data_IF_184293457088
#
_entry.id   IF_184293457088
#
_cell.length_a   1.000
_cell.length_b   1.000
_cell.length_c   1.000
_cell.angle_alpha   90.00
_cell.angle_beta   90.00
_cell.angle_gamma   90.00
#
_symmetry.space_group_name_H-M   'P 1'
#
loop_
_entity.id
_entity.type
_entity.pdbx_description
1 polymer ?
#
# COMPACT_ATOMS: atom_id res chain seq x y z
N UNK A 1 -8.28 -1.94 20.05
CA UNK A 1 -7.02 -2.11 20.91
C UNK A 1 -7.43 -3.01 22.21
N UNK A 2 -8.26 -3.42 22.73
CA UNK A 2 -9.08 -3.94 23.98
C UNK A 2 -8.36 -5.66 23.74
N UNK A 3 -8.78 -6.17 22.85
CA UNK A 3 -8.01 -7.43 22.69
C UNK A 3 -6.74 -7.69 22.92
N UNK A 4 -6.13 -7.71 22.54
CA UNK A 4 -4.61 -7.95 22.75
C UNK A 4 -3.75 -7.55 24.37
N UNK A 5 -4.78 -6.92 24.75
CA UNK A 5 -4.30 -6.23 26.34
C UNK A 5 -4.72 -7.63 27.06
N UNK A 6 -5.93 -8.10 26.92
CA UNK A 6 -6.13 -9.30 27.76
C UNK A 6 -5.57 -10.75 27.17
N UNK A 7 -4.37 -10.78 26.04
CA UNK A 7 -3.45 -11.83 25.48
C UNK A 7 -2.24 -12.03 26.50
N UNK A 8 -2.36 -13.61 27.25
CA UNK A 8 -1.44 -13.43 27.71
C UNK A 8 -0.23 -13.06 27.47
N UNK A 9 0.88 -12.75 28.26
CA UNK A 9 2.04 -12.01 27.23
C UNK A 9 3.31 -12.70 27.08
N UNK A 10 3.47 -13.62 27.27
CA UNK A 10 3.90 -14.93 26.32
C UNK A 10 3.59 -15.16 24.72
N UNK A 11 1.93 -15.02 24.75
CA UNK A 11 1.29 -14.77 23.38
C UNK A 11 1.20 -13.77 22.53
N UNK A 12 1.87 -12.48 23.20
CA UNK A 12 1.34 -11.28 22.64
C UNK A 12 2.05 -10.68 21.69
N UNK A 13 2.17 -10.42 20.21
CA UNK A 13 2.76 -10.19 19.19
C UNK A 13 2.99 -8.88 19.45
N UNK A 14 4.79 -8.71 18.97
CA UNK A 14 5.87 -7.41 18.83
C UNK A 14 4.98 -6.51 18.57
N UNK A 15 4.08 -6.83 17.22
CA UNK A 15 3.62 -5.86 16.42
C UNK A 15 2.40 -6.68 15.91
N UNK A 16 1.17 -4.91 15.96
CA UNK A 16 -0.09 -5.17 15.51
C UNK A 16 -0.43 -3.92 14.88
N UNK A 17 -0.87 -3.96 13.97
CA UNK A 17 -1.39 -3.25 12.88
C UNK A 17 -2.52 -3.79 12.36
N UNK A 18 -3.86 -3.27 12.34
CA UNK A 18 -5.50 -3.62 12.15
C UNK A 18 -5.81 -2.39 10.69
N UNK A 19 -5.70 -2.97 9.16
CA UNK A 19 -6.27 -1.91 8.70
C UNK A 19 -7.98 -2.57 8.03
N UNK A 20 -8.89 -1.76 8.36
CA UNK A 20 -10.11 -2.32 7.97
C UNK A 20 -10.43 -3.54 9.12
N UNK A 21 -10.35 -4.75 8.04
CA UNK A 21 -10.97 -6.02 8.45
C UNK A 21 -9.57 -6.88 8.68
N UNK A 22 -8.52 -6.47 7.87
CA UNK A 22 -7.37 -7.30 7.99
C UNK A 22 -6.24 -6.76 8.86
N UNK A 23 -5.36 -7.41 9.67
CA UNK A 23 -4.62 -7.60 10.65
C UNK A 23 -3.23 -7.80 10.16
N UNK A 24 -1.89 -7.17 10.33
CA UNK A 24 -0.84 -7.49 10.15
C UNK A 24 -0.29 -7.43 11.60
N UNK A 25 0.39 -8.71 11.90
CA UNK A 25 0.93 -8.92 13.34
C UNK A 25 2.07 -9.53 13.30
N UNK A 26 3.31 -9.93 14.20
CA UNK A 26 3.95 -10.24 14.75
C UNK A 26 4.46 -10.82 15.56
N UNK A 27 3.99 -12.35 15.39
CA UNK A 27 3.97 -13.09 16.73
C UNK A 27 5.06 -14.69 16.46
N UNK A 28 5.88 -14.67 17.96
CA UNK A 28 6.39 -16.15 17.56
C UNK A 28 5.92 -17.60 16.68
N UNK A 29 5.90 -18.22 16.33
CA UNK A 29 5.52 -19.31 15.41
C UNK A 29 4.96 -20.21 16.34
N UNK A 30 5.83 -20.53 17.33
CA UNK A 30 4.67 -21.21 18.28
C UNK A 30 3.93 -21.08 18.99
N UNK A 31 3.06 -19.51 19.11
CA UNK A 31 2.21 -18.94 20.06
C UNK A 31 1.37 -18.29 18.59
N UNK A 32 1.49 -18.41 17.37
CA UNK A 32 0.54 -17.83 16.72
C UNK A 32 -1.31 -18.75 16.67
N UNK A 33 -1.18 -19.76 17.11
CA UNK A 33 -2.36 -21.03 17.58
C UNK A 33 -3.21 -20.68 18.67
N UNK A 34 -1.62 -19.94 19.78
CA UNK A 34 -2.62 -19.93 21.01
C UNK A 34 -3.32 -18.25 20.95
N UNK A 35 -2.44 -17.76 20.32
CA UNK A 35 -2.70 -16.29 19.93
C UNK A 35 -4.37 -16.18 18.91
N UNK A 36 -4.55 -16.65 17.73
CA UNK A 36 -5.42 -17.19 17.21
C UNK A 36 -6.92 -17.18 17.78
N UNK A 37 -6.52 -18.50 19.23
CA UNK A 37 -7.67 -19.26 19.71
C UNK A 37 -7.87 -18.12 20.60
N UNK A 38 -7.32 -17.48 21.02
CA UNK A 38 -7.38 -16.20 22.10
C UNK A 38 -8.73 -15.24 21.39
N UNK A 39 -8.11 -14.68 20.47
CA UNK A 39 -9.09 -13.96 19.33
C UNK A 39 -10.58 -14.23 19.11
N UNK A 40 -10.03 -15.80 18.54
CA UNK A 40 -11.74 -16.36 18.70
C UNK A 40 -12.31 -16.54 19.47
N UNK A 41 -11.76 -16.61 20.96
CA UNK A 41 -12.84 -16.67 22.32
C UNK A 41 -12.88 -15.30 22.89
N UNK A 42 -13.16 -14.31 22.34
CA UNK A 42 -13.46 -13.30 23.14
C UNK A 42 -14.38 -12.80 22.54
N UNK A 43 -15.24 -12.92 21.39
CA UNK A 43 -16.72 -13.40 20.63
C UNK A 43 -16.84 -14.59 21.22
N UNK A 44 -18.11 -14.34 22.74
CA UNK A 44 -18.97 -15.02 23.16
C UNK A 44 -20.24 -15.53 22.18
N UNK A 45 -20.66 -14.72 21.30
CA UNK A 45 -21.51 -14.87 20.01
C UNK A 45 -21.55 -15.79 19.21
N UNK A 46 -20.20 -15.86 18.71
CA UNK A 46 -19.30 -17.07 17.67
C UNK A 46 -19.88 -16.48 16.56
N UNK A 47 -20.02 -14.78 16.50
CA UNK A 47 -20.52 -14.41 15.10
C UNK A 47 -18.94 -14.38 14.17
N UNK A 48 -18.11 -14.15 15.32
CA UNK A 48 -16.76 -13.42 14.27
C UNK A 48 -15.84 -14.80 14.74
N UNK A 49 -15.13 -14.84 13.51
CA UNK A 49 -13.83 -15.92 13.24
C UNK A 49 -12.75 -15.45 13.28
N UNK A 50 -11.68 -15.43 13.45
CA UNK A 50 -10.25 -14.81 12.90
C UNK A 50 -9.87 -16.35 11.92
N UNK A 51 -9.30 -16.27 11.29
CA UNK A 51 -8.06 -16.70 10.80
C UNK A 51 -6.87 -16.17 10.23
N UNK A 52 -5.72 -16.75 10.59
CA UNK A 52 -4.30 -16.33 10.08
C UNK A 52 -3.82 -16.91 9.12
N UNK A 53 -3.12 -15.68 8.32
CA UNK A 53 -2.35 -16.13 7.34
C UNK A 53 -0.80 -16.48 7.50
N UNK A 54 -0.17 -17.59 7.51
CA UNK A 54 1.37 -17.50 7.93
C UNK A 54 2.29 -17.67 6.90
N UNK A 55 3.45 -16.70 7.25
CA UNK A 55 4.11 -17.08 6.35
C UNK A 55 5.10 -18.21 5.48
N UNK A 56 5.16 -18.14 4.39
CA UNK A 56 5.39 -19.46 3.71
C UNK A 56 6.87 -19.31 2.73
N UNK A 57 7.66 -19.88 3.07
CA UNK A 57 9.28 -19.51 2.42
C UNK A 57 9.39 -17.98 2.63
N UNK A 58 9.79 -17.00 3.51
CA UNK A 58 9.67 -15.88 3.00
C UNK A 58 8.80 -15.26 3.12
N UNK A 59 7.43 -15.33 2.22
CA UNK A 59 6.66 -14.51 1.96
C UNK A 59 5.28 -14.97 2.64
N UNK A 60 4.93 -13.39 2.65
CA UNK A 60 3.62 -12.96 3.19
C UNK A 60 2.82 -12.37 2.68
N UNK A 61 1.86 -12.49 1.69
CA UNK A 61 0.51 -11.47 1.27
C UNK A 61 -0.57 -10.69 2.72
N UNK A 62 -0.46 -9.22 2.03
CA UNK A 62 -1.20 -8.57 3.00
C UNK A 62 -1.53 -7.65 2.32
N UNK A 63 -3.00 -7.59 1.91
CA UNK A 63 -3.27 -7.04 0.96
C UNK A 63 -3.33 -6.74 -0.30
N UNK A 64 -2.92 -5.52 -0.76
CA UNK A 64 -2.41 -5.29 -2.19
C UNK A 64 -0.48 -5.25 -2.00
N UNK A 65 0.01 -5.72 -1.15
CA UNK A 65 1.06 -6.20 -0.67
C UNK A 65 1.85 -7.28 -0.07
N UNK A 66 3.04 -8.03 -1.08
CA UNK A 66 3.48 -9.06 -0.53
C UNK A 66 4.68 -8.63 -0.05
N UNK A 67 5.18 -9.28 1.56
CA UNK A 67 6.10 -9.17 2.05
C UNK A 67 6.82 -9.86 1.88
N UNK A 68 8.15 -9.73 1.86
CA UNK A 68 9.27 -10.63 1.69
C UNK A 68 10.46 -10.71 2.44
N UNK A 69 10.76 -11.11 3.49
CA UNK A 69 11.70 -11.55 4.45
C UNK A 69 13.17 -12.03 3.63
N UNK A 70 14.05 -11.30 3.53
CA UNK A 70 15.53 -11.77 2.99
C UNK A 70 16.14 -12.34 3.73
N UNK A 71 17.62 -13.44 3.95
CA UNK A 71 17.80 -14.10 4.34
C UNK A 71 18.79 -13.56 5.39
N UNK A 72 19.12 -12.22 5.10
CA UNK A 72 19.76 -11.02 6.06
C UNK A 72 18.70 -10.16 6.91
N UNK A 73 17.51 -11.07 6.82
CA UNK A 73 16.51 -10.46 7.80
C UNK A 73 16.04 -9.44 7.48
N UNK A 74 16.24 -8.34 6.57
CA UNK A 74 15.70 -7.26 5.98
C UNK A 74 14.58 -7.31 5.47
N UNK A 75 13.06 -6.88 5.07
CA UNK A 75 12.19 -6.86 4.46
C UNK A 75 12.42 -6.07 3.17
N UNK A 76 11.69 -6.66 1.48
CA UNK A 76 11.85 -6.36 0.92
C UNK A 76 10.11 -6.18 0.66
N UNK A 77 9.41 -4.99 -0.11
CA UNK A 77 7.63 -5.69 -0.47
C UNK A 77 7.55 -5.48 -1.98
N UNK A 78 6.45 -6.19 -2.24
CA UNK A 78 6.22 -6.38 -3.85
C UNK A 78 4.75 -6.15 -4.02
N UNK A 79 4.24 -5.76 -5.19
CA UNK A 79 2.81 -6.05 -5.50
C UNK A 79 2.31 -7.34 -5.08
N UNK A 80 1.17 -7.57 -4.31
CA UNK A 80 0.75 -8.75 -4.68
C UNK A 80 -0.67 -8.79 -5.63
N UNK A 81 -0.19 -9.41 -6.21
CA UNK A 81 -1.69 -10.55 -7.14
C UNK A 81 -1.93 -11.65 -6.54
N UNK A 82 -3.64 -11.77 -6.37
CA UNK A 82 -3.97 -13.07 -6.38
C UNK A 82 -3.85 -13.82 -7.71
N UNK A 83 -3.90 -15.38 -7.39
CA UNK A 83 -4.27 -15.93 -7.63
C UNK A 83 -4.89 -15.84 -9.48
N UNK A 84 -5.78 -15.58 -9.03
CA UNK A 84 -7.61 -14.77 -9.90
C UNK A 84 -6.85 -13.93 -10.36
N UNK A 85 -6.18 -13.28 -10.48
CA UNK A 85 -6.10 -11.53 -11.36
C UNK A 85 -5.56 -11.72 -12.52
N UNK A 86 -6.26 -10.97 -13.21
CA UNK A 86 -6.63 -12.00 -14.84
C UNK A 86 -5.50 -10.18 -15.70
N UNK A 87 -5.14 -9.24 -15.07
CA UNK A 87 -4.61 -8.52 -15.40
C UNK A 87 -5.63 -7.56 -16.54
N UNK A 88 -7.12 -7.99 -16.21
CA UNK A 88 -7.94 -7.61 -17.20
C UNK A 88 -8.13 -5.95 -15.74
N UNK A 89 -7.64 -4.22 -16.98
CA UNK A 89 -7.98 -3.40 -16.45
C UNK A 89 -9.32 -3.00 -17.48
N UNK A 90 -9.68 -1.43 -17.26
CA UNK A 90 -10.34 -1.01 -17.94
C UNK A 90 -9.98 -0.67 -20.00
N UNK A 91 -10.61 -1.50 -20.61
CA UNK A 91 -10.94 -1.12 -21.80
C UNK A 91 -10.21 -0.21 -22.57
N UNK A 92 -9.32 0.05 -23.01
CA UNK A 92 -8.87 1.27 -23.88
C UNK A 92 -9.79 2.29 -25.12
N UNK A 93 -10.52 0.81 -25.65
CA UNK A 93 -11.87 1.40 -26.71
C UNK A 93 -13.13 1.80 -26.19
N UNK A 94 -13.49 1.41 -24.85
CA UNK A 94 -14.40 1.54 -24.03
C UNK A 94 -15.20 2.97 -23.97
N UNK A 95 -16.53 3.10 -23.80
CA UNK A 95 -17.17 4.70 -23.71
C UNK A 95 -16.74 5.24 -22.64
N UNK A 96 -15.73 5.09 -21.46
CA UNK A 96 -15.48 5.68 -20.68
C UNK A 96 -14.66 7.19 -20.83
N UNK A 97 -14.98 7.58 -20.00
CA UNK A 97 -14.20 9.17 -20.03
C UNK A 97 -12.58 9.30 -19.98
N UNK A 98 -11.54 9.88 -21.01
CA UNK A 98 -10.61 9.66 -21.29
C UNK A 98 -9.49 9.70 -19.79
N UNK A 99 -9.93 10.77 -19.23
CA UNK A 99 -9.32 10.64 -17.46
C UNK A 99 -9.29 9.36 -16.86
N UNK A 100 -10.48 8.75 -16.77
CA UNK A 100 -10.48 7.26 -16.30
C UNK A 100 -9.37 6.50 -16.83
N UNK A 101 -9.50 6.40 -18.13
CA UNK A 101 -8.38 5.25 -18.75
C UNK A 101 -6.51 5.90 -18.13
N UNK A 102 -6.61 7.41 -18.56
CA UNK A 102 -5.27 7.12 -17.92
C UNK A 102 -4.81 7.88 -16.32
N UNK A 103 -6.23 7.66 -15.51
CA UNK A 103 -5.95 7.64 -13.92
C UNK A 103 -6.35 6.45 -13.82
N UNK A 104 -6.11 4.84 -14.49
CA UNK A 104 -6.04 3.42 -14.41
C UNK A 104 -3.87 3.50 -14.04
N UNK A 105 -3.32 4.37 -15.51
CA UNK A 105 -2.21 4.31 -15.43
C UNK A 105 -1.47 4.57 -14.44
N UNK A 106 -1.84 5.28 -14.19
CA UNK A 106 -1.55 6.23 -13.23
C UNK A 106 -1.39 5.77 -11.76
N UNK A 107 -2.51 5.39 -11.58
CA UNK A 107 -2.89 4.12 -10.28
C UNK A 107 -2.10 2.88 -10.04
N UNK A 108 -1.61 2.58 -11.02
CA UNK A 108 -1.02 1.16 -11.20
C UNK A 108 0.59 1.87 -11.05
N UNK A 109 0.93 2.80 -11.66
CA UNK A 109 2.21 3.58 -11.46
C UNK A 109 2.32 4.06 -9.77
N UNK A 110 1.45 4.68 -9.59
CA UNK A 110 1.96 5.38 -7.98
C UNK A 110 2.00 3.95 -6.77
N UNK A 111 1.15 2.96 -7.75
CA UNK A 111 1.05 1.44 -7.07
C UNK A 111 2.29 1.05 -6.70
N UNK A 112 2.86 1.04 -7.82
CA UNK A 112 4.49 0.55 -8.03
C UNK A 112 5.52 1.41 -7.45
N UNK A 113 5.67 2.04 -7.26
CA UNK A 113 5.62 3.25 -7.01
C UNK A 113 6.42 3.47 -5.43
N UNK A 114 4.94 3.26 -4.96
CA UNK A 114 4.84 3.42 -3.76
C UNK A 114 5.16 2.06 -2.61
N UNK A 115 4.68 0.95 -3.46
CA UNK A 115 4.99 -0.49 -2.74
C UNK A 115 6.21 -0.95 -2.78
N UNK A 116 6.46 -0.71 -3.86
CA UNK A 116 7.38 -1.72 -4.26
C UNK A 116 9.01 -1.00 -3.91
N UNK A 117 9.98 -1.85 -3.01
CA UNK A 117 11.06 -0.90 -2.24
C UNK A 117 12.42 -1.02 -3.14
N UNK A 118 12.41 -2.17 -3.97
CA UNK A 118 14.15 -2.04 -4.65
C UNK A 118 13.57 -1.91 -6.23
N UNK A 119 14.68 -1.07 -6.73
CA UNK A 119 14.56 -0.48 -7.89
C UNK A 119 14.59 -1.49 -8.90
N UNK A 120 15.26 -2.91 -8.89
CA UNK A 120 15.46 -4.34 -9.80
C UNK A 120 13.94 -4.43 -9.94
N UNK A 121 12.90 -5.06 -8.84
CA UNK A 121 11.59 -4.95 -8.86
C UNK A 121 11.06 -4.00 -9.43
N UNK A 122 11.12 -2.60 -9.10
CA UNK A 122 10.29 -1.61 -9.79
C UNK A 122 10.21 -2.08 -10.71
N UNK A 123 11.29 -2.25 -11.85
CA UNK A 123 11.58 -2.21 -13.33
C UNK A 123 10.89 -3.06 -13.67
N UNK A 124 10.85 -4.36 -12.79
CA UNK A 124 9.62 -5.77 -13.82
C UNK A 124 8.66 -5.09 -13.38
N UNK A 125 7.84 -4.96 -12.19
CA UNK A 125 6.77 -4.29 -12.00
C UNK A 125 6.17 -3.38 -12.71
N UNK A 126 7.26 -2.01 -13.08
CA UNK A 126 6.89 -1.45 -14.10
C UNK A 126 6.36 -1.81 -15.55
N UNK A 127 7.41 -2.83 -16.11
CA UNK A 127 7.53 -3.79 -16.97
C UNK A 127 5.43 -4.80 -17.05
N UNK A 128 5.55 -5.57 -15.88
CA UNK A 128 4.17 -6.15 -16.07
C UNK A 128 2.90 -4.88 -16.35
N UNK A 129 3.08 -4.07 -15.64
CA UNK A 129 2.47 -2.43 -15.63
C UNK A 129 1.75 -2.37 -17.20
N UNK A 130 3.07 -2.40 -17.81
CA UNK A 130 3.31 -2.06 -19.37
C UNK A 130 2.16 -3.05 -20.62
N UNK A 131 2.70 -4.38 -20.40
CA UNK A 131 2.18 -5.35 -21.13
C UNK A 131 0.77 -5.80 -20.95
N UNK A 132 0.38 -5.14 -19.10
CA UNK A 132 -1.05 -5.71 -19.15
C UNK A 132 -1.91 -4.76 -19.54
N UNK A 133 -1.51 -3.39 -19.49
CA UNK A 133 -2.25 -2.23 -19.88
C UNK A 133 -2.28 -2.26 -21.72
N UNK A 134 -0.88 -2.72 -22.11
CA UNK A 134 -1.16 -2.79 -23.62
C UNK A 134 -2.32 -4.20 -24.17
N UNK A 135 -2.01 -5.45 -23.61
CA UNK A 135 -3.62 -5.73 -23.21
C UNK A 135 -4.66 -5.57 -23.33
N UNK A 136 -4.73 -4.69 -22.44
CA UNK A 136 -5.95 -3.69 -22.36
C UNK A 136 -5.90 -2.60 -23.78
N UNK A 137 -5.56 -2.36 -24.90
CA UNK A 137 -5.63 -1.80 -25.67
C UNK A 137 -5.10 -0.32 -25.45
N UNK A 138 -4.02 -0.13 -24.32
CA UNK A 138 -3.29 1.47 -24.29
C UNK A 138 -2.38 1.49 -25.20
N UNK A 139 -2.31 2.73 -26.13
CA UNK A 139 -1.03 2.98 -26.70
C UNK A 139 -0.03 3.37 -25.85
N UNK A 140 1.16 3.38 -26.45
CA UNK A 140 2.15 3.30 -25.74
C UNK A 140 2.48 5.20 -25.21
N UNK A 141 2.12 5.76 -26.18
CA UNK A 141 2.34 7.62 -25.75
C UNK A 141 1.30 8.06 -24.38
N UNK A 142 0.43 7.01 -24.34
CA UNK A 142 -0.69 7.04 -22.95
C UNK A 142 0.46 7.38 -21.57
N UNK A 143 1.65 6.10 -21.78
CA UNK A 143 1.97 6.03 -20.73
C UNK A 143 3.39 7.34 -20.19
N UNK A 144 3.90 7.55 -21.46
CA UNK A 144 4.54 8.94 -21.31
C UNK A 144 3.81 9.86 -20.69
N UNK A 145 2.44 10.32 -21.20
CA UNK A 145 1.92 11.51 -20.40
C UNK A 145 1.54 11.34 -19.67
N UNK A 146 1.37 10.49 -19.01
CA UNK A 146 0.67 9.78 -17.57
C UNK A 146 2.25 10.15 -16.24
N UNK A 147 2.73 9.72 -16.90
CA UNK A 147 4.89 10.00 -16.65
C UNK A 147 4.75 11.52 -16.12
N UNK A 148 4.69 12.38 -17.62
CA UNK A 148 4.94 13.92 -17.37
C UNK A 148 4.18 14.58 -16.11
N UNK A 149 2.90 13.91 -16.15
CA UNK A 149 1.76 14.39 -15.65
C UNK A 149 2.07 14.43 -13.75
N UNK A 150 2.57 12.90 -13.49
CA UNK A 150 3.50 12.80 -12.32
C UNK A 150 4.65 13.15 -11.82
N UNK A 151 5.49 13.33 -12.58
CA UNK A 151 6.86 14.15 -12.53
C UNK A 151 6.17 16.07 -12.22
N UNK A 152 4.91 16.42 -13.12
CA UNK A 152 4.56 17.93 -12.62
C UNK A 152 4.27 17.72 -11.30
N UNK A 153 3.25 16.89 -10.96
CA UNK A 153 2.92 16.75 -9.71
C UNK A 153 3.44 16.54 -8.35
N UNK A 154 4.48 16.26 -8.96
CA UNK A 154 5.29 15.80 -7.64
C UNK A 154 6.02 17.17 -7.18
N UNK A 155 6.71 17.68 -8.53
CA UNK A 155 7.23 19.08 -8.44
C UNK A 155 6.38 19.99 -8.16
N UNK A 156 5.36 20.30 -7.90
CA UNK A 156 4.16 20.99 -7.43
C UNK A 156 3.52 20.42 -5.60
N UNK A 157 4.22 19.54 -5.99
CA UNK A 157 3.93 18.89 -3.97
C UNK A 157 5.15 19.46 -3.44
N UNK A 158 5.95 19.38 -3.99
CA UNK A 158 7.30 19.74 -2.92
C UNK A 158 7.64 21.20 -3.35
N UNK A 159 7.25 21.83 -4.02
CA UNK A 159 6.85 23.60 -4.35
C UNK A 159 5.79 24.12 -3.29
N UNK A 160 5.00 23.08 -2.53
CA UNK A 160 4.07 23.57 -2.32
C UNK A 160 4.71 23.60 -0.15
N UNK A 161 5.04 22.34 -0.13
CA UNK A 161 5.95 21.95 1.11
C UNK A 161 6.55 22.96 1.60
N UNK A 162 7.61 23.69 0.20
CA UNK A 162 8.58 24.27 0.48
C UNK A 162 7.79 25.78 0.75
N UNK A 163 7.23 26.23 0.28
CA UNK A 163 5.93 27.40 0.45
C UNK A 163 5.20 27.51 2.17
N UNK A 164 5.06 26.24 2.32
CA UNK A 164 4.73 25.75 3.71
C UNK A 164 5.17 26.22 4.99
N UNK A 165 6.62 25.91 4.57
CA UNK A 165 7.80 25.84 5.72
C UNK A 165 7.78 27.13 5.70
N UNK A 166 7.80 27.86 4.49
CA UNK A 166 8.80 29.45 4.74
C UNK A 166 7.55 29.78 5.93
N UNK A 167 6.24 29.94 5.52
CA UNK A 167 4.69 30.66 5.93
C UNK A 167 5.04 30.31 7.54
N UNK A 168 5.30 29.08 7.86
CA UNK A 168 5.38 28.92 9.25
C UNK A 168 6.52 29.55 10.26
N UNK A 169 7.75 30.01 9.58
CA UNK A 169 8.50 31.23 10.08
C UNK A 169 8.56 32.78 9.83
N UNK A 170 6.66 33.18 9.29
CA UNK A 170 6.43 34.26 9.42
C UNK A 170 5.54 34.53 10.07
N UNK A 171 6.44 35.45 11.10
CA UNK A 171 5.51 36.38 11.80
C UNK A 171 4.43 37.74 11.16
N UNK A 172 3.24 37.54 11.14
CA UNK A 172 2.25 38.92 10.48
C UNK A 172 2.29 39.35 11.77
N UNK A 173 2.82 40.46 11.69
CA UNK A 173 2.21 41.78 12.39
C UNK A 173 1.13 42.76 11.79
N UNK A 174 -0.22 42.42 12.82
CA UNK A 174 -1.02 43.58 11.59
C UNK A 174 -0.79 44.52 11.66
N UNK A 175 -0.94 45.50 11.18
CA UNK A 175 -0.66 47.10 10.57
C UNK A 175 -1.77 47.86 11.06
N UNK A 176 -1.01 48.80 12.05
CA UNK A 176 -1.77 49.71 12.79
C UNK A 176 -1.83 50.89 12.36
N UNK A 177 -2.63 51.49 11.65
CA UNK A 177 -2.75 52.67 10.99
C UNK A 177 -2.98 53.95 12.14
N UNK A 178 -1.80 54.57 12.33
CA UNK A 178 -1.96 55.55 13.17
C UNK A 178 -1.12 55.63 14.72
N UNK A 179 -0.44 54.69 14.94
CA UNK A 179 0.68 55.34 15.79
C UNK A 179 1.68 55.77 15.46
#
# INVERSE_FOLDING_TARGET
>A
MHVIATAPIDVKPKFWKRYKDDILELVKKENADALTDHLNQTDATGSIKFIDERENDGHLPCLDVLIVRKDNGTIKLLVYRKSSHTDQYLNFHSHHPFHHKLGVIRTLMERCHNIVTEEEDKTIERRHITEALERCGYPSWTFTKVKHQMERSQWDKKSREERKAIRIGLVVIPFVKGV
#
